data_IF_782646934851
#
_entry.id   IF_782646934851
#
_cell.length_a   1.000
_cell.length_b   1.000
_cell.length_c   1.000
_cell.angle_alpha   90.00
_cell.angle_beta   90.00
_cell.angle_gamma   90.00
#
_symmetry.space_group_name_H-M   'P 1'
#
loop_
_entity.id
_entity.type
_entity.pdbx_description
1 polymer ?
#
# COMPACT_ATOMS: atom_id res chain seq x y z
N UNK A 1 2.54 7.34 2.88
CA UNK A 1 2.83 8.40 4.28
C UNK A 1 3.11 9.47 4.01
N UNK A 2 2.84 10.11 2.78
CA UNK A 2 2.86 11.50 2.48
C UNK A 2 1.84 12.80 3.48
N UNK A 3 0.38 11.81 3.23
CA UNK A 3 -0.18 12.76 4.47
C UNK A 3 -0.02 12.66 5.42
N UNK A 4 0.46 11.68 6.30
CA UNK A 4 1.36 12.05 7.22
C UNK A 4 2.55 13.23 7.85
N UNK A 5 3.50 13.04 6.29
CA UNK A 5 4.50 13.90 6.39
C UNK A 5 4.00 15.66 6.06
N UNK A 6 2.77 15.56 5.15
CA UNK A 6 2.12 16.70 4.93
C UNK A 6 1.66 17.54 6.42
N UNK A 7 0.83 16.87 7.04
CA UNK A 7 0.38 17.25 8.36
C UNK A 7 1.38 17.79 9.08
N UNK A 8 2.90 16.96 9.27
CA UNK A 8 3.64 17.56 10.20
C UNK A 8 4.19 18.89 9.36
N UNK A 9 4.69 19.00 8.29
CA UNK A 9 5.37 20.14 7.76
C UNK A 9 4.20 21.45 7.91
N UNK A 10 2.71 20.82 7.75
CA UNK A 10 1.91 22.07 8.14
C UNK A 10 2.05 22.11 9.45
N UNK A 11 2.24 21.42 10.58
CA UNK A 11 2.74 21.86 12.35
C UNK A 11 1.56 21.33 12.52
N UNK A 12 0.70 20.21 12.10
CA UNK A 12 -0.41 19.86 12.85
C UNK A 12 0.12 18.80 13.46
N UNK A 13 0.83 18.22 13.72
CA UNK A 13 1.43 17.25 14.44
C UNK A 13 2.54 16.90 14.41
N UNK A 14 2.92 16.38 15.46
CA UNK A 14 4.65 16.26 15.97
C UNK A 14 5.43 14.89 14.97
N UNK A 15 6.73 15.47 14.44
CA UNK A 15 7.41 14.90 13.85
C UNK A 15 7.41 13.35 14.51
N UNK A 16 7.33 12.99 15.34
CA UNK A 16 6.98 11.46 16.65
C UNK A 16 5.80 10.89 15.86
N UNK A 17 4.97 11.66 15.68
CA UNK A 17 3.25 10.67 15.44
C UNK A 17 3.63 9.83 14.24
N UNK A 18 4.36 10.25 13.05
CA UNK A 18 4.21 9.22 12.00
C UNK A 18 4.88 7.92 12.49
N UNK A 19 5.72 7.72 13.67
CA UNK A 19 6.43 6.63 14.22
C UNK A 19 4.94 5.72 14.64
N UNK A 20 4.62 6.26 15.58
CA UNK A 20 3.37 5.39 15.90
C UNK A 20 2.03 4.67 15.03
N UNK A 21 2.05 5.90 13.57
CA UNK A 21 1.02 4.95 12.98
C UNK A 21 1.68 3.61 12.64
N UNK A 22 3.21 3.15 12.78
CA UNK A 22 3.57 1.80 11.89
C UNK A 22 3.19 0.58 13.06
N UNK A 23 2.93 1.35 14.36
CA UNK A 23 2.50 0.04 15.44
C UNK A 23 0.47 0.12 14.97
N UNK A 24 0.06 0.43 14.19
CA UNK A 24 -0.96 -0.08 14.18
C UNK A 24 -1.50 -1.04 13.08
N UNK A 25 -1.69 -2.28 13.53
CA UNK A 25 -2.18 -3.19 12.48
C UNK A 25 -3.75 -2.96 12.02
N UNK A 26 -4.22 -1.83 11.61
CA UNK A 26 -5.30 -1.39 10.83
C UNK A 26 -4.66 0.32 10.36
N UNK A 27 -5.45 0.16 9.41
CA UNK A 27 -5.33 1.80 8.35
C UNK A 27 -5.89 3.01 9.36
N UNK A 28 -4.81 3.95 9.31
CA UNK A 28 -4.93 4.86 10.89
C UNK A 28 -6.01 6.03 9.88
N UNK A 29 -6.76 6.06 10.12
CA UNK A 29 -7.96 7.25 9.50
C UNK A 29 -7.83 8.35 10.29
N UNK A 30 -7.20 8.98 10.95
CA UNK A 30 -6.87 10.19 11.23
C UNK A 30 -5.69 10.69 10.12
N UNK A 31 -5.19 10.55 9.01
CA UNK A 31 -4.55 10.20 8.06
C UNK A 31 -4.90 11.44 7.09
N UNK A 32 -4.89 12.20 6.40
CA UNK A 32 -5.71 12.75 5.32
C UNK A 32 -4.99 12.28 3.79
N UNK A 33 -5.15 11.76 3.28
CA UNK A 33 -4.83 11.27 1.91
C UNK A 33 -4.36 11.77 1.06
N UNK A 34 -2.87 12.29 1.05
CA UNK A 34 -2.74 13.29 -0.32
C UNK A 34 -3.21 13.37 -1.57
N UNK A 35 -3.59 14.02 -2.32
CA UNK A 35 -4.08 14.27 -3.89
C UNK A 35 -3.10 13.00 -4.39
N UNK A 36 -3.67 12.73 -5.45
CA UNK A 36 -3.49 11.70 -6.33
C UNK A 36 -2.34 12.03 -7.00
N UNK A 37 -2.63 13.17 -7.91
CA UNK A 37 -2.10 14.04 -8.56
C UNK A 37 -0.44 14.36 -8.67
N UNK A 38 -0.17 14.50 -7.52
CA UNK A 38 1.24 14.80 -7.58
C UNK A 38 2.21 13.36 -7.22
N UNK A 39 1.46 11.87 -6.92
CA UNK A 39 2.48 10.98 -7.23
C UNK A 39 3.24 10.81 -8.57
N UNK A 40 4.51 10.54 -9.21
CA UNK A 40 4.32 9.51 -10.26
C UNK A 40 5.40 8.63 -10.10
N UNK A 41 5.28 7.33 -10.90
CA UNK A 41 5.96 5.98 -11.03
C UNK A 41 7.46 6.67 -11.61
N UNK A 42 8.20 6.33 -11.16
CA UNK A 42 9.75 7.07 -11.55
C UNK A 42 10.31 5.69 -12.49
N UNK A 43 10.40 4.66 -11.16
CA UNK A 43 11.25 3.66 -12.10
C UNK A 43 10.50 1.92 -11.38
N UNK A 44 10.75 0.80 -12.05
CA UNK A 44 10.56 -0.61 -11.87
C UNK A 44 11.78 -1.36 -11.75
N UNK A 45 12.20 -1.80 -10.49
CA UNK A 45 13.58 -2.02 -10.68
C UNK A 45 13.19 -3.72 -10.53
N UNK A 46 13.92 -4.50 -11.73
CA UNK A 46 13.70 -5.95 -11.29
C UNK A 46 14.87 -6.70 -11.67
N UNK A 47 14.93 -7.83 -10.92
CA UNK A 47 16.28 -8.57 -10.46
C UNK A 47 17.04 -9.11 -11.98
N UNK A 48 18.15 -9.83 -12.05
CA UNK A 48 18.56 -10.29 -13.59
C UNK A 48 17.96 -11.41 -13.76
N UNK A 49 17.77 -12.05 -15.19
CA UNK A 49 16.89 -12.68 -16.01
C UNK A 49 16.61 -13.96 -15.14
N UNK A 50 17.93 -14.34 -14.22
CA UNK A 50 17.86 -15.84 -14.03
C UNK A 50 17.01 -15.55 -12.91
N UNK A 51 16.83 -15.35 -12.07
CA UNK A 51 16.27 -14.75 -10.94
C UNK A 51 14.52 -14.12 -11.22
N UNK A 52 14.21 -14.05 -12.02
CA UNK A 52 13.01 -13.94 -12.89
C UNK A 52 11.85 -14.88 -11.60
N UNK A 53 11.95 -16.21 -12.43
CA UNK A 53 10.75 -17.27 -11.86
C UNK A 53 10.91 -17.51 -10.50
N UNK A 54 12.08 -17.35 -9.87
CA UNK A 54 12.35 -17.37 -8.36
C UNK A 54 11.56 -15.93 -7.83
N UNK A 55 11.40 -14.74 -7.78
CA UNK A 55 10.53 -13.42 -8.20
C UNK A 55 9.37 -13.90 -8.06
N UNK A 56 9.08 -14.66 -9.19
CA UNK A 56 7.66 -14.69 -9.66
C UNK A 56 6.96 -15.66 -8.58
N UNK A 57 7.60 -16.42 -8.34
CA UNK A 57 6.77 -17.81 -7.46
C UNK A 57 6.68 -16.84 -5.98
N UNK A 58 7.44 -16.28 -5.30
CA UNK A 58 7.64 -15.69 -4.14
C UNK A 58 6.66 -14.92 -4.16
N UNK A 59 6.16 -14.08 -5.16
CA UNK A 59 5.31 -12.89 -4.93
C UNK A 59 4.01 -13.51 -5.12
N UNK A 60 3.41 -14.46 -5.39
CA UNK A 60 2.22 -14.96 -5.98
C UNK A 60 1.56 -15.39 -5.01
N UNK A 61 0.67 -14.30 -4.95
CA UNK A 61 -0.41 -14.40 -3.96
C UNK A 61 -1.69 -14.78 -4.71
N UNK A 62 -1.89 -15.75 -4.84
CA UNK A 62 -3.42 -16.71 -5.23
C UNK A 62 -4.50 -16.40 -4.52
N UNK A 63 -5.17 -15.75 -4.45
CA UNK A 63 -6.87 -15.55 -4.11
C UNK A 63 -7.38 -17.06 -4.87
N UNK A 64 -7.46 -18.08 -3.30
CA UNK A 64 -8.76 -19.19 -3.43
C UNK A 64 -10.12 -18.43 -4.20
N UNK A 65 -10.32 -19.34 -5.38
CA UNK A 65 -11.76 -18.93 -6.18
C UNK A 65 -12.64 -18.68 -4.93
N UNK A 66 -13.50 -17.90 -4.50
CA UNK A 66 -14.89 -17.96 -3.81
C UNK A 66 -15.37 -19.23 -4.33
N UNK A 67 -16.05 -20.44 -3.94
CA UNK A 67 -16.91 -21.16 -4.60
C UNK A 67 -17.59 -20.56 -4.77
N UNK A 68 -18.21 -20.56 -6.33
CA UNK A 68 -19.37 -19.95 -6.82
C UNK A 68 -20.62 -20.13 -6.21
N UNK A 69 -21.04 -19.43 -5.25
CA UNK A 69 -22.42 -19.26 -4.59
C UNK A 69 -23.44 -18.60 -5.42
N UNK A 70 -24.33 -19.03 -6.12
CA UNK A 70 -25.06 -19.12 -6.78
C UNK A 70 -25.00 -16.91 -7.28
N UNK A 71 -24.86 -16.98 -8.46
CA UNK A 71 -25.31 -16.16 -9.42
C UNK A 71 -26.90 -17.24 -9.97
N UNK A 72 -27.80 -17.02 -9.02
CA UNK A 72 -29.07 -16.82 -9.03
C UNK A 72 -29.78 -15.82 -10.16
N UNK A 73 -30.13 -16.40 -11.07
CA UNK A 73 -30.98 -15.69 -11.93
C UNK A 73 -31.91 -14.66 -11.36
N UNK A 74 -31.71 -13.36 -11.78
CA UNK A 74 -32.56 -12.67 -11.91
C UNK A 74 -32.20 -11.39 -12.90
#
# INVERSE_FOLDING_TARGET
>A
LMGALLSVGDGRRSPHWPASLLDLQSRAGDVQVAPAHGLTLVEVGYPVDDELADRAKATRNRRANRPDSECSER
#
